data_IF_000193254594
#
_entry.id   IF_000193254594
#
_cell.length_a   1.000
_cell.length_b   1.000
_cell.length_c   1.000
_cell.angle_alpha   90.00
_cell.angle_beta   90.00
_cell.angle_gamma   90.00
#
_symmetry.space_group_name_H-M   'P 1'
#
loop_
_entity.id
_entity.type
_entity.pdbx_description
1 polymer ?
#
# COMPACT_ATOMS: atom_id res chain seq x y z
N UNK A 1 -13.86 31.06 -28.97
CA UNK A 1 -14.15 30.71 -27.83
C UNK A 1 -12.91 31.22 -27.01
N UNK A 2 -13.68 32.11 -26.11
CA UNK A 2 -13.08 33.28 -25.34
C UNK A 2 -12.02 32.91 -23.92
N UNK A 3 -11.36 33.75 -24.12
CA UNK A 3 -10.00 33.48 -22.77
C UNK A 3 -10.58 33.64 -21.17
N UNK A 4 -11.78 34.06 -20.86
CA UNK A 4 -12.57 33.71 -19.83
C UNK A 4 -13.54 31.88 -19.31
N UNK A 5 -13.31 31.61 -20.73
CA UNK A 5 -13.85 30.17 -20.36
C UNK A 5 -12.99 29.27 -19.96
N UNK A 6 -11.77 29.79 -20.70
CA UNK A 6 -10.59 28.81 -19.82
C UNK A 6 -10.44 29.03 -19.13
N UNK A 7 -10.12 30.51 -18.56
CA UNK A 7 -9.89 30.70 -16.70
C UNK A 7 -10.98 30.57 -16.20
N UNK A 8 -12.62 30.45 -16.44
CA UNK A 8 -12.79 29.63 -15.92
C UNK A 8 -13.13 28.28 -15.40
N UNK A 9 -12.59 27.34 -16.24
CA UNK A 9 -12.20 25.82 -16.27
C UNK A 9 -10.79 25.63 -15.47
N UNK A 10 -9.87 26.53 -15.61
CA UNK A 10 -8.48 26.84 -14.60
C UNK A 10 -9.01 26.94 -13.40
N UNK A 11 -9.58 27.71 -13.23
CA UNK A 11 -10.12 28.22 -11.60
C UNK A 11 -10.86 27.11 -11.09
N UNK A 12 -11.72 26.57 -11.75
CA UNK A 12 -12.52 25.36 -11.14
C UNK A 12 -11.59 23.79 -11.10
N UNK A 13 -10.65 24.03 -11.79
CA UNK A 13 -9.65 22.79 -11.57
C UNK A 13 -8.85 22.59 -10.46
N UNK A 14 -8.44 24.38 -10.34
CA UNK A 14 -7.56 24.57 -9.42
C UNK A 14 -8.38 24.09 -7.79
N UNK A 15 -9.83 24.76 -7.89
CA UNK A 15 -10.25 25.01 -6.62
C UNK A 15 -10.73 23.30 -6.34
N UNK A 16 -11.32 22.63 -6.80
CA UNK A 16 -11.28 20.97 -7.02
C UNK A 16 -10.14 20.10 -6.95
N UNK A 17 -9.32 20.79 -7.37
CA UNK A 17 -8.11 20.16 -7.05
C UNK A 17 -7.20 20.18 -5.76
N UNK A 18 -7.86 21.41 -4.86
CA UNK A 18 -7.33 22.30 -3.90
C UNK A 18 -8.15 21.34 -2.70
N UNK A 19 -9.19 21.46 -2.85
CA UNK A 19 -10.61 20.38 -1.83
C UNK A 19 -9.95 19.13 -1.53
N UNK A 20 -9.65 18.55 -3.07
CA UNK A 20 -9.41 16.94 -3.12
C UNK A 20 -7.99 16.57 -1.91
N UNK A 21 -6.97 17.52 -2.13
CA UNK A 21 -5.96 17.91 -1.11
C UNK A 21 -6.06 17.86 -0.11
N UNK A 22 -6.88 18.61 0.33
CA UNK A 22 -7.68 18.97 1.73
C UNK A 22 -8.42 17.92 2.17
N UNK A 23 -9.21 17.65 1.43
CA UNK A 23 -9.80 16.10 2.14
C UNK A 23 -9.17 15.10 2.17
N UNK A 24 -8.34 14.53 1.55
CA UNK A 24 -6.99 13.79 1.26
C UNK A 24 -6.00 13.67 2.96
N UNK A 25 -5.61 15.14 3.13
CA UNK A 25 -4.80 15.41 4.33
C UNK A 25 -5.67 15.71 5.80
N UNK A 26 -7.00 15.82 5.49
CA UNK A 26 -8.01 15.62 6.54
C UNK A 26 -7.82 14.15 6.78
N UNK A 27 -8.28 13.17 5.92
CA UNK A 27 -8.35 11.77 6.29
C UNK A 27 -6.39 11.14 7.10
N UNK A 28 -5.86 11.83 6.27
CA UNK A 28 -4.36 11.45 6.95
C UNK A 28 -4.23 11.82 8.43
N UNK A 29 -4.84 13.07 8.87
CA UNK A 29 -4.74 13.58 10.14
C UNK A 29 -5.69 13.06 10.95
N UNK A 30 -6.68 12.11 10.55
CA UNK A 30 -7.27 11.60 11.16
C UNK A 30 -7.33 10.04 11.41
N UNK A 31 -5.82 9.45 10.93
CA UNK A 31 -5.21 8.36 10.48
C UNK A 31 -5.44 7.21 9.97
N UNK A 32 -6.72 7.64 8.96
CA UNK A 32 -7.62 6.69 7.60
C UNK A 32 -5.96 6.86 6.65
N UNK A 33 -5.76 6.08 6.37
CA UNK A 33 -5.17 5.70 5.25
C UNK A 33 -5.84 6.31 4.39
N UNK A 34 -5.33 7.52 3.22
CA UNK A 34 -6.08 8.20 2.05
C UNK A 34 -5.69 7.66 0.63
N UNK A 35 -4.76 6.66 0.83
CA UNK A 35 -4.07 6.41 -0.60
C UNK A 35 -4.79 4.65 -1.11
N UNK A 36 -4.77 4.51 -1.77
CA UNK A 36 -4.92 2.91 -2.60
C UNK A 36 -4.17 1.92 -1.23
N UNK A 37 -4.97 1.28 -0.81
CA UNK A 37 -4.19 0.31 0.30
C UNK A 37 -3.47 -0.52 -0.54
N UNK A 38 -2.02 -1.03 -0.02
CA UNK A 38 -1.35 -2.21 -0.82
C UNK A 38 -2.06 -3.49 -0.51
N UNK A 39 -1.65 -4.43 -1.38
CA UNK A 39 -1.88 -5.81 -1.41
C UNK A 39 -1.93 -6.32 0.01
N UNK A 40 -2.87 -7.38 -0.21
CA UNK A 40 -3.17 -7.57 1.87
C UNK A 40 -3.71 -7.57 2.63
N UNK A 41 -4.37 -6.11 2.29
CA UNK A 41 -5.27 -5.50 3.15
C UNK A 41 -6.50 -5.20 2.47
N UNK A 42 -7.75 -5.05 3.20
CA UNK A 42 -8.75 -4.18 2.72
C UNK A 42 -9.71 -3.42 3.96
N UNK A 43 -10.32 -2.57 3.18
CA UNK A 43 -11.03 -1.37 4.04
C UNK A 43 -12.26 -2.38 4.71
N UNK A 44 -12.41 -2.10 5.79
CA UNK A 44 -13.66 -2.48 6.77
C UNK A 44 -14.31 -1.39 7.29
N UNK A 45 -15.53 -1.24 7.39
CA UNK A 45 -16.43 -0.42 7.77
C UNK A 45 -16.94 -0.95 8.88
N UNK A 46 -16.35 -0.52 9.86
CA UNK A 46 -17.13 -1.07 11.49
C UNK A 46 -17.57 0.09 12.73
N UNK A 47 -18.28 0.21 13.37
CA UNK A 47 -18.92 0.72 14.53
C UNK A 47 -18.88 2.30 13.76
N UNK A 48 -19.13 2.48 12.29
CA UNK A 48 -19.35 3.68 11.75
C UNK A 48 -17.73 4.64 11.52
N UNK A 49 -16.36 3.63 11.97
CA UNK A 49 -15.21 4.21 11.60
C UNK A 49 -14.49 3.45 10.53
N UNK A 50 -13.51 4.04 9.52
CA UNK A 50 -13.08 3.21 8.40
C UNK A 50 -11.68 2.93 9.13
N UNK A 51 -11.76 1.23 9.03
CA UNK A 51 -10.71 0.20 10.12
C UNK A 51 -9.75 -0.09 8.27
N UNK A 52 -8.12 -0.78 8.59
CA UNK A 52 -7.97 -1.18 7.83
C UNK A 52 -7.09 -2.74 8.41
N UNK A 53 -7.98 -3.74 7.63
CA UNK A 53 -7.62 -5.02 7.83
C UNK A 53 -7.31 -5.93 7.03
N UNK A 54 -6.03 -6.84 7.66
CA UNK A 54 -5.57 -8.07 6.73
C UNK A 54 -6.78 -8.82 6.48
N UNK A 55 -6.60 -8.87 5.08
CA UNK A 55 -7.40 -9.86 4.18
C UNK A 55 -6.91 -11.46 4.08
N UNK A 56 -8.05 -12.19 4.92
CA UNK A 56 -7.41 -13.58 4.86
C UNK A 56 -7.16 -13.96 3.74
N UNK A 57 -7.34 -13.81 2.27
CA UNK A 57 -6.74 -14.58 1.21
C UNK A 57 -5.63 -13.91 0.75
N UNK A 58 -4.99 -12.96 0.84
CA UNK A 58 -3.91 -12.85 0.49
C UNK A 58 -3.09 -12.32 0.98
N UNK A 59 -3.32 -11.78 2.96
CA UNK A 59 -2.36 -11.36 3.33
C UNK A 59 -1.61 -12.97 4.19
N UNK A 60 -1.89 -13.83 4.44
CA UNK A 60 -1.18 -15.29 4.41
C UNK A 60 0.24 -15.31 3.17
N UNK A 61 -0.02 -14.90 2.05
CA UNK A 61 0.57 -15.23 0.76
C UNK A 61 1.64 -14.13 1.26
N UNK A 62 1.46 -13.20 1.23
CA UNK A 62 2.39 -11.94 1.78
C UNK A 62 2.95 -12.50 3.13
N UNK A 63 2.54 -12.58 4.15
CA UNK A 63 3.67 -13.47 4.87
C UNK A 63 4.21 -14.86 4.60
N UNK A 64 4.52 -15.45 4.39
CA UNK A 64 4.79 -16.51 3.00
C UNK A 64 6.05 -16.23 2.46
N UNK A 65 5.92 -14.74 1.95
CA UNK A 65 7.12 -14.41 0.70
C UNK A 65 7.82 -13.44 1.54
N UNK A 66 7.78 -13.00 2.82
CA UNK A 66 8.64 -12.47 3.34
C UNK A 66 9.36 -13.10 4.45
N UNK A 67 8.78 -14.31 4.70
CA UNK A 67 9.13 -15.15 5.77
C UNK A 67 10.54 -16.05 4.09
N UNK A 68 10.08 -16.18 2.92
CA UNK A 68 10.73 -16.97 1.79
C UNK A 68 12.19 -16.00 1.75
N UNK A 69 12.09 -15.00 1.79
CA UNK A 69 13.12 -14.02 1.40
C UNK A 69 14.40 -13.81 2.79
N UNK A 70 13.14 -13.33 3.57
CA UNK A 70 14.18 -12.92 5.28
C UNK A 70 15.02 -14.66 5.63
N UNK A 71 14.29 -15.95 5.17
CA UNK A 71 15.22 -16.78 5.27
C UNK A 71 16.51 -16.84 4.51
N UNK A 72 17.05 -16.29 3.78
CA UNK A 72 17.83 -16.31 2.09
C UNK A 72 17.82 -17.58 1.68
N UNK A 73 16.51 -18.41 1.67
CA UNK A 73 16.73 -19.53 1.04
C UNK A 73 16.03 -19.99 -0.23
N UNK A 74 15.64 -18.24 -0.89
CA UNK A 74 15.07 -18.65 -2.16
C UNK A 74 14.84 -16.72 -3.14
N UNK A 75 15.68 -16.65 -4.52
CA UNK A 75 15.79 -16.29 -5.25
C UNK A 75 14.21 -15.10 -5.36
N UNK A 76 14.24 -14.38 -5.66
CA UNK A 76 13.32 -12.82 -6.10
C UNK A 76 12.26 -13.97 -6.77
N UNK A 77 12.37 -14.24 -7.98
CA UNK A 77 12.02 -15.36 -9.23
C UNK A 77 11.22 -16.45 -8.44
N UNK A 78 12.15 -17.17 -7.54
CA UNK A 78 11.15 -18.27 -6.96
C UNK A 78 10.07 -17.74 -6.11
N UNK A 79 10.18 -17.13 -5.43
CA UNK A 79 8.89 -16.20 -4.18
C UNK A 79 7.74 -15.90 -5.14
N UNK A 80 8.26 -15.45 -6.34
CA UNK A 80 7.30 -15.05 -7.29
C UNK A 80 6.67 -15.69 -7.85
N UNK A 81 6.98 -17.09 -8.28
CA UNK A 81 6.53 -18.45 -8.79
C UNK A 81 5.94 -19.00 -7.73
N UNK A 82 6.49 -18.85 -6.52
CA UNK A 82 5.62 -19.47 -5.26
C UNK A 82 4.23 -18.62 -5.27
N UNK A 83 3.99 -17.54 -5.10
CA UNK A 83 2.82 -16.37 -4.44
C UNK A 83 2.00 -16.70 -5.85
N UNK A 84 2.61 -16.41 -6.66
CA UNK A 84 1.87 -16.91 -8.46
C UNK A 84 1.00 -18.09 -8.07
N UNK A 85 1.27 -18.99 -7.85
CA UNK A 85 0.54 -20.23 -7.51
C UNK A 85 0.03 -20.32 -6.68
N UNK A 86 -0.24 -19.86 -5.55
CA UNK A 86 -1.15 -19.26 -4.62
C UNK A 86 -2.23 -18.11 -4.92
N UNK A 87 -1.89 -17.92 -5.89
CA UNK A 87 -2.88 -17.12 -6.64
C UNK A 87 -3.05 -15.80 -6.18
N UNK A 88 -1.49 -14.79 -6.14
CA UNK A 88 -1.36 -13.73 -5.16
C UNK A 88 -1.90 -13.00 -6.97
N UNK A 89 -2.76 -11.79 -6.90
CA UNK A 89 -3.32 -10.86 -8.29
C UNK A 89 -2.62 -9.83 -7.94
N UNK A 90 -2.23 -8.64 -8.55
CA UNK A 90 -1.97 -7.23 -8.15
C UNK A 90 -3.77 -6.93 -8.52
N UNK A 91 -3.73 -5.62 -7.60
CA UNK A 91 -5.30 -4.62 -8.24
C UNK A 91 -5.76 -4.59 -9.24
N UNK A 92 -4.99 -5.19 -9.93
CA UNK A 92 -6.14 -5.08 -11.70
C UNK A 92 -6.04 -6.41 -11.75
N UNK A 93 -5.90 -7.36 -10.98
CA UNK A 93 -6.63 -8.74 -11.31
C UNK A 93 -5.69 -9.61 -11.95
N UNK A 94 -4.25 -8.97 -12.17
CA UNK A 94 -3.24 -9.18 -13.30
C UNK A 94 -2.41 -10.43 -12.13
N UNK A 95 -1.56 -11.12 -12.62
CA UNK A 95 -0.49 -11.82 -11.85
C UNK A 95 0.56 -10.27 -11.28
N UNK A 96 1.16 -10.57 -10.41
CA UNK A 96 2.18 -9.77 -10.35
C UNK A 96 3.48 -9.84 -10.30
N UNK A 97 4.43 -8.75 -11.17
CA UNK A 97 5.51 -8.53 -11.79
C UNK A 97 6.62 -9.26 -10.61
N UNK A 98 7.79 -9.32 -11.03
CA UNK A 98 8.69 -9.37 -10.11
C UNK A 98 9.30 -7.96 -9.71
N UNK A 99 9.01 -7.07 -10.56
CA UNK A 99 9.65 -5.49 -10.05
C UNK A 99 8.35 -4.80 -8.90
N UNK A 100 6.74 -5.52 -9.01
CA UNK A 100 6.20 -5.82 -8.13
C UNK A 100 6.17 -5.99 -6.77
N UNK A 101 6.51 -7.30 -6.79
CA UNK A 101 6.80 -7.33 -5.35
C UNK A 101 8.12 -7.22 -5.01
N UNK A 102 9.32 -7.01 -5.64
CA UNK A 102 10.08 -6.22 -4.88
C UNK A 102 9.69 -4.52 -4.54
N UNK A 103 8.91 -3.99 -5.00
CA UNK A 103 8.20 -2.80 -4.39
C UNK A 103 7.23 -3.25 -3.00
N UNK A 104 6.68 -4.61 -3.41
CA UNK A 104 5.74 -4.95 -2.26
C UNK A 104 6.90 -4.68 -0.87
N UNK A 105 7.99 -6.72 -0.97
CA UNK A 105 8.78 -6.09 -0.14
C UNK A 105 9.81 -5.06 0.33
N UNK A 106 9.99 -4.21 -0.36
CA UNK A 106 10.46 -2.68 0.39
C UNK A 106 9.44 -1.67 0.67
N UNK A 107 8.05 -2.09 1.09
CA UNK A 107 7.19 -1.33 1.45
C UNK A 107 7.19 -1.13 3.07
N UNK A 108 7.32 0.34 3.73
CA UNK A 108 7.25 0.11 5.12
C UNK A 108 5.70 -0.28 5.62
N UNK A 109 4.67 -0.54 5.18
CA UNK A 109 3.26 -0.63 5.64
C UNK A 109 3.64 -1.87 5.97
N UNK A 110 3.84 -2.62 5.60
CA UNK A 110 3.61 -4.30 5.98
C UNK A 110 4.25 -4.31 7.81
N UNK A 111 5.03 -3.25 8.07
CA UNK A 111 5.43 -3.45 9.36
C UNK A 111 5.11 -2.33 10.28
N UNK A 112 3.97 -1.63 9.98
CA UNK A 112 3.24 -0.83 10.42
C UNK A 112 2.97 0.85 10.45
N UNK A 113 3.81 1.26 9.40
CA UNK A 113 4.97 2.68 9.17
C UNK A 113 4.33 3.03 7.19
N UNK A 114 3.79 4.48 7.22
CA UNK A 114 3.70 4.85 6.00
C UNK A 114 4.22 6.25 5.86
N UNK A 115 5.08 6.47 4.74
CA UNK A 115 5.20 7.77 4.62
C UNK A 115 4.09 8.45 3.60
N UNK A 116 3.63 9.74 4.31
CA UNK A 116 2.60 10.43 4.38
C UNK A 116 3.04 11.88 3.92
N UNK A 117 3.45 13.01 3.02
CA UNK A 117 3.38 13.91 2.62
C UNK A 117 4.94 14.38 3.36
N UNK A 118 6.22 13.66 2.72
CA UNK A 118 7.34 13.31 3.49
C UNK A 118 7.59 13.22 5.15
N UNK A 119 6.47 12.99 6.04
CA UNK A 119 6.29 12.88 7.37
C UNK A 119 6.45 11.09 7.40
N UNK A 120 6.89 10.21 8.47
CA UNK A 120 6.64 8.56 8.41
C UNK A 120 5.93 8.98 10.13
N UNK A 121 4.24 8.09 9.29
CA UNK A 121 2.92 8.05 10.62
C UNK A 121 2.86 6.64 10.10
N UNK A 122 2.76 6.29 11.64
CA UNK A 122 2.40 5.02 12.54
C UNK A 122 1.04 4.70 11.97
N UNK A 123 0.89 3.45 11.68
CA UNK A 123 -0.32 3.13 10.90
C UNK A 123 -0.92 2.50 11.89
N UNK A 124 -2.80 2.81 11.94
CA UNK A 124 -3.41 2.38 13.21
C UNK A 124 -4.26 1.31 12.49
N UNK A 125 -3.39 -0.17 12.41
CA UNK A 125 -3.35 -0.94 11.82
C UNK A 125 -2.67 -2.09 11.61
N UNK A 126 -3.28 -3.43 11.79
CA UNK A 126 -2.67 -4.58 12.14
C UNK A 126 -1.78 -5.05 11.40
N UNK A 127 -0.25 -5.13 11.75
CA UNK A 127 0.84 -5.09 10.70
C UNK A 127 1.22 -6.66 10.07
N UNK A 128 1.48 -7.07 8.97
CA UNK A 128 1.50 -8.41 8.93
C UNK A 128 2.73 -8.71 9.01
N UNK A 129 3.73 -8.12 9.13
CA UNK A 129 5.32 -8.63 9.41
C UNK A 129 5.80 -7.85 10.35
N UNK A 130 7.08 -8.41 11.10
CA UNK A 130 7.35 -7.68 12.09
C UNK A 130 8.53 -6.59 11.64
N UNK A 131 9.36 -5.89 12.45
CA UNK A 131 10.49 -5.42 11.70
C UNK A 131 11.71 -5.98 11.99
N UNK A 132 12.25 -6.79 12.44
CA UNK A 132 13.07 -7.74 12.31
C UNK A 132 13.08 -8.30 10.60
N UNK A 133 12.40 -9.40 10.34
CA UNK A 133 11.80 -9.96 9.46
C UNK A 133 12.04 -8.80 8.07
N UNK A 134 11.10 -7.11 7.95
CA UNK A 134 11.28 -6.48 7.34
C UNK A 134 12.89 -6.00 6.88
N UNK A 135 13.96 -5.64 7.95
CA UNK A 135 14.63 -5.44 7.97
C UNK A 135 15.96 -6.27 7.94
N UNK A 136 15.52 -8.10 7.58
CA UNK A 136 16.59 -9.33 6.76
C UNK A 136 16.01 -8.67 5.30
N UNK A 137 14.95 -8.41 4.86
CA UNK A 137 14.35 -8.18 3.18
C UNK A 137 15.41 -6.73 2.96
N UNK A 138 15.66 -5.53 3.69
CA UNK A 138 15.52 -4.51 3.06
C UNK A 138 17.03 -4.54 2.88
N UNK A 139 17.82 -5.17 3.59
CA UNK A 139 19.66 -5.38 3.61
C UNK A 139 20.28 -6.36 2.37
N UNK A 140 18.91 -6.65 1.18
CA UNK A 140 19.14 -7.50 0.64
C UNK A 140 19.65 -6.91 -0.68
N UNK A 141 19.67 -5.66 -0.76
CA UNK A 141 20.23 -4.70 -1.97
C UNK A 141 21.70 -4.39 -2.80
#
# INVERSE_FOLDING_TARGET
>A
MTNEMQDFKRAYFAQTGRMAREAMAAKARSGIYPLKLPIGYKRVFAEGEERIEPDPQTAPIIKLAFELIARKRSSLSKVLATVRAKGLKGHSGQPISLSALHRLLTNSFYFGEYKYNGSVVQGNYRPLVNRGVWNLVGRCS
#
